data_IF_540468117009
#
_entry.id   IF_540468117009
#
_cell.length_a   1.000
_cell.length_b   1.000
_cell.length_c   1.000
_cell.angle_alpha   90.00
_cell.angle_beta   90.00
_cell.angle_gamma   90.00
#
_symmetry.space_group_name_H-M   'P 1'
#
loop_
_entity.id
_entity.type
_entity.pdbx_description
1 polymer ?
#
# COMPACT_ATOMS: atom_id res chain seq x y z
N UNK A 1 2.71 33.10 11.83
CA UNK A 1 2.12 31.41 11.75
C UNK A 1 2.98 30.95 10.74
N UNK A 2 3.94 30.28 10.52
CA UNK A 2 4.39 29.21 9.60
C UNK A 2 3.47 28.21 9.27
N UNK A 3 2.83 28.72 7.76
CA UNK A 3 2.19 27.40 7.37
C UNK A 3 2.89 26.36 7.44
N UNK A 4 2.49 24.96 7.47
CA UNK A 4 3.66 23.67 7.17
C UNK A 4 3.38 23.69 5.77
N UNK A 5 4.00 23.67 4.44
CA UNK A 5 3.78 23.32 3.31
C UNK A 5 3.18 21.99 3.13
N UNK A 6 2.59 21.91 1.72
CA UNK A 6 1.81 20.47 1.43
C UNK A 6 3.22 19.45 1.09
N UNK A 7 2.01 18.56 1.88
CA UNK A 7 3.67 17.33 2.06
C UNK A 7 3.24 16.24 3.23
N UNK A 8 4.10 15.69 3.19
CA UNK A 8 4.30 14.76 4.17
C UNK A 8 4.17 15.33 6.01
N UNK A 9 4.92 16.37 6.11
CA UNK A 9 4.90 17.21 7.19
C UNK A 9 3.69 16.91 7.76
N UNK A 10 2.59 17.60 6.87
CA UNK A 10 1.37 17.35 7.41
C UNK A 10 0.44 16.75 7.94
N UNK A 11 1.17 15.23 6.97
CA UNK A 11 0.23 14.18 7.76
C UNK A 11 1.05 13.69 9.22
N UNK A 12 2.66 13.98 9.02
CA UNK A 12 2.94 13.98 10.46
C UNK A 12 2.38 14.86 11.46
N UNK A 13 2.46 15.83 11.00
CA UNK A 13 1.92 16.57 12.51
C UNK A 13 0.64 16.77 12.66
N UNK A 14 -0.40 15.85 11.99
CA UNK A 14 -1.69 15.21 11.94
C UNK A 14 -1.48 14.14 13.16
N UNK A 15 -0.75 13.41 12.44
CA UNK A 15 -0.85 11.89 13.44
C UNK A 15 -0.15 12.05 14.84
N UNK A 16 1.02 13.46 15.09
CA UNK A 16 1.29 13.92 16.00
C UNK A 16 0.64 14.43 16.83
N UNK A 17 -0.69 14.81 16.73
CA UNK A 17 -1.71 15.83 17.29
C UNK A 17 -2.57 15.20 17.57
N UNK A 18 -2.29 13.90 17.55
CA UNK A 18 -3.27 12.88 17.87
C UNK A 18 -4.66 12.00 17.06
N UNK A 19 -4.28 12.45 15.72
CA UNK A 19 -5.52 11.74 14.53
C UNK A 19 -5.99 10.82 14.70
N UNK A 20 -6.26 10.11 14.88
CA UNK A 20 -6.85 8.36 14.61
C UNK A 20 -6.31 7.89 13.08
N UNK A 21 -5.27 7.17 13.49
CA UNK A 21 -4.31 6.73 12.66
C UNK A 21 -4.97 5.56 11.74
N UNK A 22 -5.47 4.93 12.37
CA UNK A 22 -6.67 3.47 11.85
C UNK A 22 -8.12 3.97 11.37
N UNK A 23 -8.36 5.78 11.60
CA UNK A 23 -9.81 6.12 11.32
C UNK A 23 -10.42 5.50 9.96
N UNK A 24 -11.52 4.88 9.92
CA UNK A 24 -12.26 4.20 8.65
C UNK A 24 -13.25 5.40 7.85
N UNK A 25 -12.67 5.64 6.60
CA UNK A 25 -14.41 6.13 5.85
C UNK A 25 -15.25 5.05 5.71
N UNK A 26 -16.74 5.77 5.03
CA UNK A 26 -17.49 4.61 5.09
C UNK A 26 -17.29 3.64 4.00
N UNK A 27 -16.16 3.49 3.52
CA UNK A 27 -15.87 2.54 2.59
C UNK A 27 -14.67 1.61 2.76
N UNK A 28 -14.41 1.65 4.65
CA UNK A 28 -13.25 0.89 5.32
C UNK A 28 -11.70 1.67 5.07
N UNK A 29 -11.50 2.68 4.09
CA UNK A 29 -10.68 3.29 3.80
C UNK A 29 -9.34 3.72 5.23
N UNK A 30 -8.08 3.48 5.32
CA UNK A 30 -7.34 3.96 5.99
C UNK A 30 -6.43 4.99 5.44
N UNK A 31 -5.62 5.82 5.87
CA UNK A 31 -5.14 6.48 5.33
C UNK A 31 -3.62 5.36 5.20
N UNK A 32 -4.01 4.70 5.94
CA UNK A 32 -2.64 3.69 5.08
C UNK A 32 -2.89 3.22 3.76
N UNK A 33 -4.30 2.73 3.78
CA UNK A 33 -4.77 2.40 2.20
C UNK A 33 -4.83 3.29 1.26
N UNK A 34 -4.78 4.87 1.66
CA UNK A 34 -4.94 5.66 0.37
C UNK A 34 -3.49 5.68 0.43
N UNK A 35 -2.75 5.78 1.13
CA UNK A 35 -0.82 6.08 0.85
C UNK A 35 -0.38 4.65 0.04
N UNK A 36 -1.28 3.64 0.25
CA UNK A 36 -0.83 1.97 -0.90
C UNK A 36 -0.87 2.77 -2.08
N UNK A 37 -1.95 3.05 -2.51
CA UNK A 37 -2.45 3.68 -4.21
C UNK A 37 -1.62 4.49 -4.30
N UNK A 38 -0.39 5.36 -3.73
CA UNK A 38 0.50 6.17 -4.98
C UNK A 38 1.65 5.13 -4.48
N UNK A 39 2.19 5.02 -5.60
CA UNK A 39 3.26 3.98 -5.34
C UNK A 39 4.50 5.35 -5.57
N UNK A 40 4.30 6.23 -6.10
CA UNK A 40 5.24 7.05 -6.30
C UNK A 40 5.93 7.80 -5.44
N UNK A 41 4.75 7.83 -3.91
CA UNK A 41 5.10 8.55 -2.78
C UNK A 41 5.13 7.78 -1.49
N UNK A 42 6.17 6.51 -2.11
CA UNK A 42 5.62 5.35 -0.44
C UNK A 42 6.31 5.37 0.81
N UNK A 43 7.10 7.02 0.94
CA UNK A 43 7.07 7.51 2.34
C UNK A 43 5.99 7.81 3.39
N UNK A 44 5.17 8.15 2.37
CA UNK A 44 3.47 8.53 3.41
C UNK A 44 3.13 6.39 3.59
N UNK A 45 3.05 5.35 3.48
CA UNK A 45 2.90 4.30 3.58
C UNK A 45 3.96 3.76 4.21
N UNK A 46 4.91 4.01 4.38
CA UNK A 46 6.42 3.54 5.29
C UNK A 46 5.74 3.96 6.62
N UNK A 47 5.81 5.55 6.68
CA UNK A 47 5.73 6.13 7.84
C UNK A 47 3.94 5.99 8.76
N UNK A 48 3.61 5.74 7.88
CA UNK A 48 1.89 4.85 8.55
C UNK A 48 1.95 4.15 9.01
N UNK A 49 2.68 2.98 8.54
CA UNK A 49 2.27 1.54 8.60
C UNK A 49 3.59 1.30 9.55
N UNK A 50 4.81 1.24 8.79
CA UNK A 50 5.98 1.34 9.69
C UNK A 50 6.34 1.79 10.85
N UNK A 51 6.49 2.99 10.60
CA UNK A 51 6.75 3.63 12.29
C UNK A 51 5.52 4.22 12.62
N UNK A 52 4.73 4.44 12.50
CA UNK A 52 3.07 4.63 12.76
C UNK A 52 2.58 3.68 13.13
N UNK A 53 2.71 2.12 12.94
CA UNK A 53 1.60 0.60 12.79
C UNK A 53 0.28 1.22 12.87
N UNK A 54 -0.16 1.54 11.34
CA UNK A 54 -1.25 1.61 11.10
C UNK A 54 -1.24 0.20 10.63
N UNK A 55 -3.20 0.07 11.13
CA UNK A 55 -3.67 -1.31 10.77
C UNK A 55 -3.60 -1.28 9.34
N UNK A 56 -3.45 -2.65 9.12
CA UNK A 56 -3.37 -3.38 7.34
C UNK A 56 -3.85 -4.72 7.35
N UNK A 57 -4.28 -5.51 8.34
CA UNK A 57 -5.23 -6.34 8.27
C UNK A 57 -6.41 -6.19 7.98
N UNK A 58 -7.36 -5.18 7.85
CA UNK A 58 -8.87 -5.26 7.60
C UNK A 58 -8.75 -5.18 6.04
N UNK A 59 -10.44 -5.68 5.68
CA UNK A 59 -10.65 -4.87 4.33
C UNK A 59 -10.98 -3.84 4.31
N UNK A 60 -10.97 -3.08 3.11
CA UNK A 60 -11.69 -2.11 2.74
C UNK A 60 -12.48 -2.49 1.37
N UNK A 61 -13.86 -1.30 0.60
CA UNK A 61 -14.57 -1.57 0.05
C UNK A 61 -14.24 -0.36 -1.27
N UNK A 62 -14.64 -0.66 -2.89
CA UNK A 62 -14.49 0.04 -3.47
C UNK A 62 -15.70 1.01 -2.77
N UNK A 63 -15.84 2.34 -3.63
CA UNK A 63 -17.26 3.48 -3.17
C UNK A 63 -18.18 3.19 -4.12
N UNK A 64 -19.07 3.35 -3.62
CA UNK A 64 -20.36 2.78 -4.98
C UNK A 64 -20.36 3.14 -5.92
N UNK A 65 -20.07 4.26 -5.94
CA UNK A 65 -19.40 5.08 -7.34
C UNK A 65 -18.20 4.78 -8.28
N UNK A 66 -17.76 4.13 -7.89
CA UNK A 66 -16.59 3.26 -8.15
C UNK A 66 -17.08 1.59 -8.87
N UNK A 67 -17.95 1.03 -8.43
CA UNK A 67 -18.17 -0.61 -8.74
C UNK A 67 -18.54 -0.35 -10.21
N UNK A 68 -18.16 -0.89 -10.94
CA UNK A 68 -18.08 -1.34 -12.23
C UNK A 68 -19.20 -2.65 -12.48
N UNK A 69 -20.03 -2.34 -13.60
CA UNK A 69 -21.30 -3.23 -13.47
C UNK A 69 -20.89 -4.65 -13.68
N UNK A 70 -21.27 -5.14 -12.59
CA UNK A 70 -20.91 -7.05 -12.34
C UNK A 70 -19.81 -6.94 -11.23
N UNK A 71 -19.66 -6.02 -10.59
CA UNK A 71 -18.46 -6.04 -9.47
C UNK A 71 -19.63 -5.34 -8.20
N UNK A 72 -19.59 -6.58 -7.62
CA UNK A 72 -20.25 -6.84 -6.06
C UNK A 72 -19.61 -5.47 -4.76
N UNK A 73 -20.62 -4.06 -4.59
CA UNK A 73 -20.39 -3.34 -3.61
C UNK A 73 -19.17 -4.10 -2.80
N UNK A 74 -19.64 -5.14 -2.45
CA UNK A 74 -19.00 -5.23 -0.90
C UNK A 74 -17.81 -6.51 -0.77
N UNK A 75 -17.51 -6.57 -2.23
CA UNK A 75 -16.43 -6.95 -2.56
C UNK A 75 -15.26 -6.48 -1.58
N UNK A 76 -14.78 -7.45 -0.86
CA UNK A 76 -13.37 -7.12 0.05
C UNK A 76 -12.52 -7.33 -0.77
N UNK A 77 -11.44 -5.89 -0.46
CA UNK A 77 -9.92 -5.58 -0.84
C UNK A 77 -9.27 -5.50 0.11
N UNK A 78 -8.23 -6.16 0.35
CA UNK A 78 -6.88 -5.95 0.87
C UNK A 78 -6.00 -4.83 1.06
N UNK A 79 -5.22 -4.21 2.05
CA UNK A 79 -4.32 -3.22 1.42
C UNK A 79 -2.91 -4.25 1.27
N UNK A 80 -2.93 -5.54 1.51
CA UNK A 80 -2.07 -6.14 0.67
C UNK A 80 -2.03 -6.04 -0.97
N UNK A 81 -2.83 -6.22 -1.43
CA UNK A 81 -3.05 -6.41 -2.98
C UNK A 81 -2.83 -4.93 -3.25
N UNK A 82 -2.69 -3.87 -2.70
CA UNK A 82 -1.92 -2.67 -3.11
C UNK A 82 -0.50 -2.51 -2.95
N UNK A 83 -0.18 -3.27 -2.06
CA UNK A 83 1.32 -3.39 -2.33
C UNK A 83 2.08 -4.21 -3.05
N UNK A 84 0.71 -5.07 -3.94
CA UNK A 84 1.32 -5.97 -4.91
C UNK A 84 1.60 -5.28 -6.46
N UNK A 85 0.91 -4.17 -6.51
CA UNK A 85 1.09 -3.13 -7.19
C UNK A 85 2.67 -2.35 -7.13
N UNK A 86 3.65 -2.48 -6.21
CA UNK A 86 4.53 -1.71 -6.25
C UNK A 86 5.80 -2.60 -7.30
N UNK A 87 5.92 -2.15 -8.62
CA UNK A 87 7.16 -2.42 -8.87
C UNK A 87 8.17 -1.20 -9.14
N UNK A 88 9.62 -1.55 -8.45
CA UNK A 88 10.82 -1.03 -8.12
C UNK A 88 12.14 -1.60 -8.92
N UNK A 89 12.79 -0.78 -8.99
CA UNK A 89 14.30 -1.86 -9.10
C UNK A 89 14.68 -2.55 -7.98
N UNK A 90 14.84 -3.73 -7.80
CA UNK A 90 15.42 -4.56 -6.92
C UNK A 90 17.18 -3.88 -5.97
N UNK A 91 16.45 -3.30 -4.84
CA UNK A 91 17.50 -2.86 -4.23
C UNK A 91 17.77 -1.56 -3.87
N UNK A 92 16.82 -0.49 -4.86
CA UNK A 92 16.25 0.44 -4.67
C UNK A 92 15.73 1.14 -3.22
N UNK A 93 15.91 2.22 -2.95
CA UNK A 93 14.98 2.83 -2.21
C UNK A 93 13.68 2.33 -1.80
N UNK A 94 12.80 2.67 -2.96
CA UNK A 94 11.62 2.28 -2.65
C UNK A 94 11.46 0.95 -2.46
N UNK A 95 12.13 -0.27 -3.01
CA UNK A 95 12.47 -1.48 -2.88
C UNK A 95 12.65 -2.03 -1.28
N UNK A 96 13.55 -1.31 -0.87
CA UNK A 96 14.00 -1.11 0.69
C UNK A 96 13.10 -1.09 1.52
N UNK A 97 11.94 0.19 1.23
CA UNK A 97 10.87 0.84 2.08
C UNK A 97 9.60 -0.04 1.75
N UNK A 98 9.39 -0.77 0.54
CA UNK A 98 8.69 -1.97 0.51
C UNK A 98 8.28 -3.32 1.13
N UNK A 99 9.90 -3.50 1.57
CA UNK A 99 9.95 -4.50 1.97
C UNK A 99 10.26 -4.79 3.77
N UNK A 100 10.49 -3.31 4.28
CA UNK A 100 10.15 -2.83 5.70
C UNK A 100 8.72 -2.93 5.40
N UNK A 101 7.62 -2.36 4.63
CA UNK A 101 6.36 -2.76 4.58
C UNK A 101 6.40 -3.67 4.81
N UNK A 102 6.40 -4.79 4.04
CA UNK A 102 5.53 -6.23 4.08
C UNK A 102 6.70 -6.49 5.16
N UNK A 103 7.50 -6.61 6.02
CA UNK A 103 8.03 -7.01 7.41
C UNK A 103 6.54 -7.28 8.10
N UNK A 104 6.13 -5.42 7.87
CA UNK A 104 5.31 -5.18 8.74
C UNK A 104 3.90 -5.63 8.86
N UNK A 105 3.80 -6.00 7.86
CA UNK A 105 2.33 -6.91 6.87
C UNK A 105 2.40 -8.13 7.73
N UNK A 106 3.47 -8.69 7.99
CA UNK A 106 3.93 -9.73 8.54
C UNK A 106 3.59 -9.54 9.98
N UNK A 107 4.11 -9.13 9.83
CA UNK A 107 4.12 -8.31 11.65
C UNK A 107 2.44 -8.53 12.53
N UNK A 108 1.77 -8.18 11.90
CA UNK A 108 0.23 -8.17 11.72
C UNK A 108 -0.29 -9.30 11.30
N UNK A 109 0.32 -10.32 10.90
CA UNK A 109 -0.45 -11.75 10.45
C UNK A 109 -1.02 -11.52 8.59
N UNK A 110 -0.37 -10.26 8.08
CA UNK A 110 -0.94 -10.85 6.65
C UNK A 110 0.31 -11.01 5.75
N UNK A 111 0.09 -12.13 5.02
CA UNK A 111 1.27 -12.80 3.96
C UNK A 111 1.10 -12.39 2.55
N UNK A 112 2.26 -11.56 2.58
CA UNK A 112 2.52 -10.54 1.70
C UNK A 112 2.63 -11.95 -0.11
N UNK A 113 3.90 -12.57 0.43
CA UNK A 113 4.21 -13.61 -0.55
C UNK A 113 3.41 -15.01 -1.18
N UNK A 114 2.47 -15.20 0.02
CA UNK A 114 1.40 -16.29 -0.49
C UNK A 114 0.18 -15.19 -1.33
N UNK A 115 -0.01 -13.77 -1.32
CA UNK A 115 -0.71 -12.89 -1.88
C UNK A 115 -0.44 -13.04 -3.57
N UNK A 116 -1.34 -13.59 -4.01
CA UNK A 116 -1.58 -13.56 -5.74
C UNK A 116 -0.95 -12.43 -6.06
N UNK A 117 -0.04 -12.73 -6.95
CA UNK A 117 0.31 -11.23 -8.04
C UNK A 117 -0.26 -11.26 -8.72
N UNK A 118 -0.84 -9.83 -9.12
CA UNK A 118 -2.11 -9.60 -10.34
C UNK A 118 -1.60 -9.29 -11.37
N UNK A 119 -2.59 -10.28 -12.34
CA UNK A 119 -2.07 -10.03 -13.90
C UNK A 119 -1.35 -9.02 -14.50
N UNK A 120 -2.10 -7.82 -14.19
CA UNK A 120 -1.41 -6.48 -14.67
C UNK A 120 -0.38 -6.16 -14.27
N UNK A 121 0.36 -6.40 -13.04
CA UNK A 121 1.50 -6.21 -12.20
C UNK A 121 2.41 -7.40 -12.61
N UNK A 122 1.94 -8.51 -13.09
CA UNK A 122 2.77 -9.49 -13.15
C UNK A 122 3.12 -9.48 -15.12
N UNK A 123 2.02 -9.07 -15.61
CA UNK A 123 2.99 -8.11 -17.07
C UNK A 123 3.14 -6.98 -17.37
N UNK A 124 3.51 -6.50 -16.01
CA UNK A 124 4.05 -4.63 -16.39
C UNK A 124 5.92 -5.44 -15.69
N UNK A 125 5.94 -6.28 -14.58
CA UNK A 125 7.47 -7.25 -14.09
C UNK A 125 7.76 -7.82 -15.44
N UNK A 126 6.99 -8.64 -16.51
CA UNK A 126 7.37 -8.89 -18.09
C UNK A 126 7.81 -8.40 -18.80
N UNK A 127 7.67 -7.64 -18.58
CA UNK A 127 8.39 -6.20 -19.53
C UNK A 127 9.09 -5.57 -19.21
N UNK A 128 9.40 -5.12 -17.96
CA UNK A 128 10.61 -4.78 -17.50
C UNK A 128 11.53 -5.37 -17.70
N UNK A 129 11.29 -6.54 -16.81
CA UNK A 129 12.69 -7.66 -17.17
C UNK A 129 12.40 -8.61 -17.58
N UNK A 130 12.52 -8.58 -18.94
CA UNK A 130 11.80 -9.64 -19.49
C UNK A 130 12.60 -11.23 -19.71
N UNK A 131 13.79 -10.99 -19.28
CA UNK A 131 15.14 -12.15 -18.99
C UNK A 131 15.42 -12.95 -17.45
N UNK A 132 14.52 -11.42 -16.84
CA UNK A 132 14.82 -11.86 -15.51
C UNK A 132 13.51 -11.68 -14.59
N UNK A 133 12.25 -11.80 -14.89
CA UNK A 133 11.23 -11.65 -14.19
C UNK A 133 10.67 -12.77 -13.26
N UNK A 134 11.12 -13.98 -13.47
CA UNK A 134 11.22 -15.06 -12.15
C UNK A 134 12.11 -14.86 -11.18
N UNK A 135 13.28 -14.12 -11.40
CA UNK A 135 14.00 -14.10 -10.34
C UNK A 135 12.92 -13.38 -9.31
N UNK A 136 12.89 -11.63 -10.41
CA UNK A 136 12.43 -10.67 -9.97
C UNK A 136 11.08 -10.93 -8.98
N UNK A 137 9.77 -11.69 -9.13
CA UNK A 137 9.18 -12.09 -8.85
C UNK A 137 9.23 -12.74 -6.95
N UNK A 138 10.40 -13.05 -7.06
CA UNK A 138 10.55 -14.18 -5.86
C UNK A 138 11.29 -12.85 -4.54
N UNK A 139 11.55 -11.66 -5.36
CA UNK A 139 12.49 -10.94 -4.48
C UNK A 139 11.90 -9.46 -4.00
N UNK A 140 10.53 -9.51 -5.10
CA UNK A 140 10.02 -8.05 -5.27
C UNK A 140 8.75 -7.71 -3.95
#
# INVERSE_FOLDING_TARGET
MQSIGCGIEKTKALVEAGADINYKSKSGRTAATVALLFNWIPEYAYYLIVEKKARVNEPYYRGEHMALPGQNPNDEFYPVDLLRYWVYDLGSKEHQLKMEIVAEFARQGVNYWETKINKHTLEQIKKLYPDTWEEYIKKY
#
